data_IF_933100962490
#
_entry.id   IF_933100962490
#
_cell.length_a   1.000
_cell.length_b   1.000
_cell.length_c   1.000
_cell.angle_alpha   90.00
_cell.angle_beta   90.00
_cell.angle_gamma   90.00
#
_symmetry.space_group_name_H-M   'P 1'
#
loop_
_entity.id
_entity.type
_entity.pdbx_description
1 polymer ?
#
# COMPACT_ATOMS: atom_id res chain seq x y z
N UNK A 1 24.82 -18.52 31.39
CA UNK A 1 24.02 -18.98 30.00
C UNK A 1 22.67 -18.49 29.62
N UNK A 2 22.20 -17.98 28.80
CA UNK A 2 20.87 -17.64 28.38
C UNK A 2 20.62 -16.63 27.45
N UNK A 3 20.77 -17.54 26.07
CA UNK A 3 20.27 -16.20 24.98
C UNK A 3 20.17 -17.55 23.52
N UNK A 4 18.50 -17.40 23.73
CA UNK A 4 18.31 -18.56 22.68
C UNK A 4 17.25 -18.46 22.22
N UNK A 5 16.13 -17.50 22.95
CA UNK A 5 14.59 -17.09 22.31
C UNK A 5 14.29 -15.76 21.94
N UNK A 6 15.25 -14.55 21.67
CA UNK A 6 15.06 -13.48 20.52
C UNK A 6 15.28 -13.87 19.08
N UNK A 7 16.01 -14.76 18.84
CA UNK A 7 16.73 -14.92 17.42
C UNK A 7 15.35 -15.00 16.58
N UNK A 8 14.24 -15.85 16.87
CA UNK A 8 13.62 -16.57 16.09
C UNK A 8 12.16 -15.49 15.94
N UNK A 9 11.84 -14.54 16.62
CA UNK A 9 10.86 -13.72 16.49
C UNK A 9 11.42 -12.20 15.69
N UNK A 10 12.51 -11.76 15.61
CA UNK A 10 13.20 -10.94 14.23
C UNK A 10 13.49 -11.50 13.12
N UNK A 11 13.65 -12.75 12.93
CA UNK A 11 13.65 -13.39 11.60
C UNK A 11 11.80 -13.47 11.02
N UNK A 12 10.80 -13.19 11.89
CA UNK A 12 9.92 -13.01 10.85
C UNK A 12 9.43 -11.85 11.05
N UNK A 13 9.95 -10.74 11.35
CA UNK A 13 10.07 -9.34 11.14
C UNK A 13 10.67 -8.75 9.68
N UNK A 14 12.26 -9.61 9.81
CA UNK A 14 12.75 -9.25 9.04
C UNK A 14 11.57 -9.57 7.52
N UNK A 15 11.40 -10.87 6.95
CA UNK A 15 10.95 -11.81 6.32
C UNK A 15 9.22 -10.77 5.74
N UNK A 16 8.56 -10.05 6.84
CA UNK A 16 7.51 -9.06 6.38
C UNK A 16 8.22 -7.61 6.11
N UNK A 17 9.18 -7.29 6.61
CA UNK A 17 10.19 -6.12 5.81
C UNK A 17 10.31 -6.28 4.49
N UNK A 18 11.11 -7.13 3.95
CA UNK A 18 11.98 -8.33 2.94
C UNK A 18 10.62 -7.94 2.11
N UNK A 19 9.26 -8.40 2.18
CA UNK A 19 8.08 -8.63 1.62
C UNK A 19 7.20 -7.19 1.43
N UNK A 20 7.34 -6.79 2.66
CA UNK A 20 6.88 -4.96 2.12
C UNK A 20 7.49 -4.22 0.73
N UNK A 21 8.87 -4.42 1.40
CA UNK A 21 9.91 -3.64 0.28
C UNK A 21 9.98 -4.16 -1.15
N UNK A 22 9.05 -5.71 -1.39
CA UNK A 22 8.99 -5.97 -2.90
C UNK A 22 7.78 -5.44 -3.51
N UNK A 23 6.54 -6.09 -2.26
CA UNK A 23 5.28 -5.29 -2.31
C UNK A 23 5.53 -3.63 -3.06
N UNK A 24 6.46 -2.72 -2.01
CA UNK A 24 6.99 -1.07 -2.76
C UNK A 24 7.18 -1.15 -4.11
N UNK A 25 7.84 -2.09 -4.55
CA UNK A 25 8.76 -1.90 -6.21
C UNK A 25 7.01 -2.14 -6.45
N UNK A 26 6.81 -3.22 -6.65
CA UNK A 26 5.53 -3.42 -7.68
C UNK A 26 4.81 -2.31 -7.70
N UNK A 27 3.90 -1.75 -6.00
CA UNK A 27 2.94 -0.76 -6.38
C UNK A 27 3.72 0.63 -7.10
N UNK A 28 4.44 1.01 -7.39
CA UNK A 28 5.52 2.17 -7.71
C UNK A 28 5.27 2.07 -9.16
N UNK A 29 5.50 0.68 -9.67
CA UNK A 29 5.37 0.06 -11.21
C UNK A 29 4.60 0.50 -11.28
N UNK A 30 3.03 -0.13 -10.84
CA UNK A 30 2.02 -0.44 -11.10
C UNK A 30 1.08 1.20 -11.41
N UNK A 31 1.44 1.97 -10.42
CA UNK A 31 0.87 3.00 -9.92
C UNK A 31 1.35 3.85 -11.12
N UNK A 32 2.79 4.12 -11.65
CA UNK A 32 3.34 4.51 -12.36
C UNK A 32 2.66 4.14 -13.92
N UNK A 33 2.40 3.16 -14.23
CA UNK A 33 1.74 2.27 -15.31
C UNK A 33 0.11 2.84 -15.50
N UNK A 34 -0.68 2.65 -14.39
CA UNK A 34 -1.87 3.36 -13.84
C UNK A 34 -1.84 4.49 -14.38
N UNK A 35 -1.15 5.62 -13.76
CA UNK A 35 -0.92 7.49 -14.51
C UNK A 35 -0.47 7.58 -16.11
N UNK A 36 -0.11 6.73 -16.68
CA UNK A 36 -0.04 6.20 -17.72
C UNK A 36 -0.97 6.39 -18.54
N UNK A 37 -1.44 4.80 -18.55
CA UNK A 37 -3.36 5.05 -19.33
C UNK A 37 -4.24 5.71 -18.80
N UNK A 38 -4.29 6.17 -17.37
CA UNK A 38 -5.82 7.57 -17.42
C UNK A 38 -4.85 8.43 -18.62
N UNK A 39 -3.88 9.01 -18.37
CA UNK A 39 -3.22 10.22 -19.61
C UNK A 39 -3.38 9.85 -20.66
N UNK A 40 -3.48 8.64 -21.39
CA UNK A 40 -3.95 8.05 -23.08
C UNK A 40 -5.48 7.98 -23.05
N UNK A 41 -5.92 7.62 -22.08
CA UNK A 41 -7.59 7.42 -21.76
C UNK A 41 -7.76 9.24 -21.74
N UNK A 42 -7.71 9.85 -21.44
CA UNK A 42 -7.77 11.37 -21.34
C UNK A 42 -7.84 11.89 -23.10
N UNK A 43 -6.85 11.20 -24.01
CA UNK A 43 -6.73 12.45 -25.15
C UNK A 43 -7.17 11.59 -26.56
N UNK A 44 -7.79 10.14 -26.42
CA UNK A 44 -7.97 9.42 -27.49
C UNK A 44 -9.72 9.76 -27.59
N UNK A 45 -10.30 9.15 -28.93
CA UNK A 45 -11.33 9.23 -29.34
C UNK A 45 -12.43 8.12 -29.30
N UNK A 46 -13.31 7.14 -28.62
CA UNK A 46 -14.89 6.53 -28.89
C UNK A 46 -13.90 4.57 -29.59
N UNK A 47 -13.03 4.47 -30.36
CA UNK A 47 -12.62 3.22 -29.98
C UNK A 47 -11.30 2.18 -29.43
N UNK A 48 -10.41 3.71 -29.51
CA UNK A 48 -9.03 3.07 -28.63
C UNK A 48 -9.52 3.57 -27.41
N UNK A 49 -10.53 4.42 -27.26
CA UNK A 49 -10.98 4.59 -25.64
C UNK A 49 -11.68 3.11 -25.07
N UNK A 50 -12.39 2.29 -25.42
CA UNK A 50 -12.51 1.18 -25.02
C UNK A 50 -11.43 0.57 -24.71
N UNK A 51 -10.57 0.02 -25.76
CA UNK A 51 -9.38 -1.15 -25.25
C UNK A 51 -8.22 -0.38 -23.92
N UNK A 52 -8.45 1.03 -23.91
CA UNK A 52 -6.83 1.58 -22.91
C UNK A 52 -8.05 1.28 -21.17
N UNK A 53 -9.44 1.76 -21.73
CA UNK A 53 -10.66 1.49 -20.00
C UNK A 53 -10.10 -0.11 -20.10
N UNK A 54 -10.12 -0.98 -21.18
CA UNK A 54 -10.25 -2.28 -20.57
C UNK A 54 -8.61 -2.73 -19.66
N UNK A 55 -7.66 -1.94 -20.54
CA UNK A 55 -6.12 -2.33 -19.73
C UNK A 55 -6.50 -0.93 -18.77
N UNK A 56 -6.86 -0.14 -18.24
CA UNK A 56 -6.94 0.36 -16.78
C UNK A 56 -7.87 -0.48 -15.67
N UNK A 57 -8.90 -1.23 -16.21
CA UNK A 57 -9.36 -1.67 -15.29
C UNK A 57 -8.73 -3.02 -14.61
N UNK A 58 -7.85 -3.77 -15.77
CA UNK A 58 -6.71 -4.53 -15.62
C UNK A 58 -5.57 -4.34 -14.54
N UNK A 59 -5.58 -3.08 -14.63
CA UNK A 59 -4.33 -2.55 -13.96
C UNK A 59 -5.17 -2.28 -12.56
N UNK A 60 -6.01 -1.64 -12.37
CA UNK A 60 -6.72 -1.62 -11.13
C UNK A 60 -7.21 -2.64 -10.20
N UNK A 61 -7.24 -4.19 -11.36
CA UNK A 61 -7.46 -5.18 -10.35
C UNK A 61 -5.98 -5.60 -9.56
N UNK A 62 -4.83 -5.42 -10.33
CA UNK A 62 -3.60 -5.71 -9.95
C UNK A 62 -3.15 -4.94 -8.74
N UNK A 63 -3.40 -3.80 -8.66
CA UNK A 63 -3.36 -3.06 -7.84
C UNK A 63 -3.72 -3.25 -6.27
N UNK A 64 -5.42 -3.90 -6.56
CA UNK A 64 -5.91 -3.94 -5.58
C UNK A 64 -5.86 -5.84 -5.22
N UNK A 65 -5.03 -6.43 -5.53
CA UNK A 65 -4.58 -7.46 -5.31
C UNK A 65 -3.10 -6.92 -4.51
N UNK A 66 -2.32 -6.09 -4.75
CA UNK A 66 -1.11 -5.60 -4.27
C UNK A 66 -1.64 -5.17 -2.57
N UNK A 67 -2.75 -4.24 -2.91
CA UNK A 67 -3.50 -3.49 -1.76
C UNK A 67 -3.77 -4.57 -0.28
N UNK A 68 -4.96 -5.63 -1.03
CA UNK A 68 -4.95 -6.64 -0.24
C UNK A 68 -4.18 -7.14 0.66
N UNK A 69 -2.23 -7.14 -0.01
CA UNK A 69 -1.55 -8.16 0.58
C UNK A 69 -1.17 -6.98 1.56
N UNK A 70 -1.27 -6.05 1.12
CA UNK A 70 -0.14 -4.32 2.01
C UNK A 70 -1.09 -4.41 3.24
N UNK A 71 -2.37 -4.33 3.16
CA UNK A 71 -3.38 -4.71 4.25
C UNK A 71 -3.09 -5.89 4.89
N UNK A 72 -3.19 -6.97 4.64
CA UNK A 72 -2.41 -7.96 5.52
C UNK A 72 -1.67 -7.85 6.28
N UNK A 73 -0.23 -7.50 5.44
CA UNK A 73 0.71 -7.50 6.34
C UNK A 73 1.14 -6.15 7.39
N UNK A 74 0.24 -4.80 6.98
CA UNK A 74 -0.11 -4.24 8.22
C UNK A 74 -0.88 -4.62 9.47
N UNK A 75 -2.00 -5.34 8.76
CA UNK A 75 -2.69 -5.58 10.20
C UNK A 75 -2.17 -6.56 10.77
N UNK A 76 -1.30 -7.01 10.48
CA UNK A 76 -0.36 -8.36 11.22
C UNK A 76 0.45 -7.41 12.07
N UNK A 77 1.40 -6.51 11.45
CA UNK A 77 2.44 -5.18 11.74
C UNK A 77 1.79 -4.86 13.50
N UNK A 78 0.64 -3.99 13.01
CA UNK A 78 -0.13 -3.31 14.04
C UNK A 78 -0.55 -4.17 15.54
N UNK A 79 -1.02 -5.13 14.87
CA UNK A 79 -1.26 -6.25 16.28
C UNK A 79 -0.07 -6.89 16.87
N UNK A 80 1.24 -7.51 15.90
CA UNK A 80 2.53 -8.03 16.75
C UNK A 80 3.19 -6.92 17.40
N UNK A 81 3.18 -5.39 16.79
CA UNK A 81 4.11 -4.29 17.54
C UNK A 81 3.38 -4.06 18.83
N UNK A 82 2.01 -4.14 18.98
CA UNK A 82 1.14 -4.12 20.55
C UNK A 82 1.75 -4.94 21.47
N UNK A 83 2.46 -6.00 20.62
CA UNK A 83 2.22 -7.50 21.93
C UNK A 83 3.73 -7.72 22.14
N UNK A 84 4.50 -7.24 21.27
CA UNK A 84 6.17 -7.61 21.50
C UNK A 84 7.55 -6.96 21.53
N UNK A 85 8.30 -7.07 21.75
CA UNK A 85 9.62 -6.14 21.83
C UNK A 85 10.53 -6.74 20.53
N UNK A 86 10.40 -5.28 19.83
CA UNK A 86 11.54 -6.10 18.72
C UNK A 86 12.52 -4.93 17.96
N UNK A 87 14.07 -6.05 17.53
CA UNK A 87 15.15 -4.87 17.74
C UNK A 87 14.76 -3.71 17.18
N UNK A 88 15.52 -2.59 17.85
CA UNK A 88 15.09 -1.53 17.53
C UNK A 88 15.66 -0.81 15.58
N UNK A 89 16.27 -1.66 15.40
CA UNK A 89 17.12 -1.25 13.94
C UNK A 89 15.78 -2.01 12.76
N UNK A 90 15.54 -3.06 12.83
CA UNK A 90 14.36 -3.80 12.35
C UNK A 90 13.06 -3.01 12.37
N UNK A 91 12.90 -2.25 13.74
CA UNK A 91 11.37 -1.07 13.87
C UNK A 91 11.67 -0.35 12.85
N UNK A 92 12.53 0.20 12.99
CA UNK A 92 13.49 1.69 12.09
C UNK A 92 12.86 1.27 10.69
N UNK A 93 13.28 0.07 10.26
CA UNK A 93 13.07 -0.40 8.59
C UNK A 93 12.27 -0.38 8.40
N UNK A 94 11.01 -1.45 9.73
CA UNK A 94 9.51 -1.47 8.94
C UNK A 94 8.60 -0.10 9.12
N UNK A 95 9.23 0.98 10.19
CA UNK A 95 8.57 2.35 10.31
C UNK A 95 9.25 2.93 8.78
N UNK A 96 10.01 2.81 8.40
CA UNK A 96 10.05 3.59 7.26
C UNK A 96 9.51 3.42 6.19
N UNK A 97 9.45 1.88 5.85
CA UNK A 97 8.56 0.90 4.44
C UNK A 97 7.08 1.42 4.63
N UNK A 98 6.79 1.51 5.75
CA UNK A 98 5.68 1.70 6.43
C UNK A 98 5.08 3.19 5.84
N UNK A 99 5.38 4.28 6.03
CA UNK A 99 5.68 5.56 6.02
C UNK A 99 5.80 6.10 4.26
N UNK A 100 6.44 4.65 3.72
CA UNK A 100 6.41 5.36 2.20
C UNK A 100 5.32 4.69 1.50
N UNK A 101 4.70 3.68 2.31
CA UNK A 101 3.36 3.56 1.36
C UNK A 101 1.78 4.70 2.43
N UNK A 102 2.26 5.25 3.25
CA UNK A 102 0.99 6.11 3.80
C UNK A 102 0.96 7.27 3.18
N UNK A 103 2.06 7.84 3.29
CA UNK A 103 2.59 9.25 2.11
C UNK A 103 2.98 9.22 0.95
N UNK A 104 3.10 8.11 0.55
CA UNK A 104 3.53 8.10 -1.00
C UNK A 104 2.69 7.07 -1.94
N UNK A 105 3.21 6.08 -1.87
CA UNK A 105 1.98 4.87 -2.43
C UNK A 105 0.86 4.80 -2.63
N UNK A 106 0.02 4.63 -1.41
CA UNK A 106 -1.78 4.95 -1.53
C UNK A 106 -1.84 6.16 -2.00
N UNK A 107 -1.32 7.49 -1.48
CA UNK A 107 -1.45 8.53 -1.86
C UNK A 107 -1.62 8.91 -3.35
N UNK A 108 -0.65 8.53 -4.05
CA UNK A 108 -0.14 8.30 -5.37
C UNK A 108 -1.56 7.93 -6.28
N UNK A 109 -2.05 6.48 -5.39
CA UNK A 109 -2.97 5.69 -6.26
C UNK A 109 -3.88 6.72 -5.91
N UNK A 110 -4.44 7.24 -5.00
CA UNK A 110 -6.00 7.82 -4.68
C UNK A 110 -5.99 8.99 -5.28
N UNK A 111 -4.86 9.44 -5.60
CA UNK A 111 -4.95 11.10 -6.17
C UNK A 111 -5.08 10.08 -7.91
N UNK A 112 -4.53 8.89 -8.44
CA UNK A 112 -4.56 8.28 -9.33
C UNK A 112 -6.25 7.96 -9.98
N UNK A 113 -6.81 6.97 -8.96
CA UNK A 113 -8.31 6.93 -9.00
C UNK A 113 -9.20 8.04 -9.24
N UNK A 114 -9.08 8.87 -8.28
CA UNK A 114 -10.02 10.52 -8.17
C UNK A 114 -9.94 10.77 -9.92
N UNK A 115 -8.89 10.85 -10.33
CA UNK A 115 -8.71 11.30 -11.68
C UNK A 115 -9.52 10.60 -12.91
N UNK A 116 -9.44 9.19 -12.60
CA UNK A 116 -10.21 7.95 -13.17
C UNK A 116 -11.56 8.11 -13.10
N UNK A 117 -11.76 8.65 -11.79
CA UNK A 117 -13.67 8.89 -11.88
C UNK A 117 -14.07 10.49 -12.17
N UNK A 118 -12.98 11.51 -12.67
CA UNK A 118 -13.68 12.72 -13.07
C UNK A 118 -13.51 11.94 -14.70
N UNK A 119 -12.78 11.48 -15.33
CA UNK A 119 -12.81 11.19 -16.40
C UNK A 119 -13.83 9.74 -16.91
N UNK A 120 -14.25 9.33 -15.73
CA UNK A 120 -15.58 8.25 -15.81
C UNK A 120 -16.44 8.25 -14.83
N UNK A 121 -17.08 8.83 -14.68
CA UNK A 121 -17.71 9.15 -13.42
C UNK A 121 -18.83 7.63 -13.37
N UNK A 122 -19.32 7.40 -14.40
CA UNK A 122 -20.06 6.18 -14.26
C UNK A 122 -19.46 4.88 -13.84
N UNK A 123 -17.96 4.63 -13.59
CA UNK A 123 -17.20 3.96 -12.37
C UNK A 123 -16.82 4.57 -10.81
N UNK A 124 -17.95 5.61 -10.57
CA UNK A 124 -17.53 6.20 -9.15
C UNK A 124 -18.29 5.48 -7.95
N UNK A 125 -18.83 4.99 -8.25
CA UNK A 125 -19.34 3.65 -7.31
C UNK A 125 -18.66 2.12 -7.05
N UNK A 126 -18.30 2.12 -7.52
CA UNK A 126 -17.26 0.90 -7.85
C UNK A 126 -16.18 1.05 -7.17
N UNK A 127 -15.38 2.33 -7.78
CA UNK A 127 -14.30 3.31 -7.19
C UNK A 127 -14.18 3.39 -5.90
N UNK A 128 -15.27 4.08 -5.25
CA UNK A 128 -15.33 4.89 -4.12
C UNK A 128 -15.12 3.63 -3.08
N UNK A 129 -15.29 2.45 -3.07
CA UNK A 129 -14.79 0.96 -2.39
C UNK A 129 -13.57 0.76 -2.37
N UNK A 130 -12.66 1.01 -3.18
CA UNK A 130 -11.32 1.14 -3.12
C UNK A 130 -10.54 2.40 -2.64
N UNK A 131 -11.51 3.55 -2.82
CA UNK A 131 -10.84 4.78 -2.17
C UNK A 131 -11.07 4.72 -0.18
N UNK A 132 -12.28 3.91 0.02
CA UNK A 132 -12.36 3.31 1.63
C UNK A 132 -11.46 2.68 1.58
N UNK A 133 -11.13 1.59 1.42
CA UNK A 133 -9.79 0.85 1.55
C UNK A 133 -8.47 1.93 1.55
N UNK A 134 -8.15 2.29 0.79
CA UNK A 134 -6.76 3.35 0.45
C UNK A 134 -6.99 3.98 2.12
N UNK A 135 -7.81 4.19 2.21
CA UNK A 135 -8.07 5.34 3.77
C UNK A 135 -8.27 4.32 4.65
N UNK A 136 -8.58 3.19 4.68
CA UNK A 136 -8.34 2.28 5.98
C UNK A 136 -7.21 1.89 6.35
N UNK A 137 -5.75 1.59 5.32
CA UNK A 137 -5.10 1.01 4.97
C UNK A 137 -4.16 2.15 5.35
N UNK A 138 -4.31 3.62 5.40
CA UNK A 138 -3.36 4.26 5.47
C UNK A 138 -3.24 4.66 6.91
N UNK A 139 -5.03 4.25 7.34
CA UNK A 139 -5.14 4.67 9.10
C UNK A 139 -4.48 4.06 9.73
N UNK A 140 -4.63 2.61 9.35
CA UNK A 140 -3.34 1.25 9.82
C UNK A 140 -1.69 1.90 9.95
N UNK A 141 -1.50 1.69 9.24
CA UNK A 141 -0.08 2.63 8.43
C UNK A 141 0.66 4.06 9.59
N UNK A 142 -0.38 4.61 9.85
CA UNK A 142 -0.37 5.87 10.36
C UNK A 142 -0.12 5.44 12.10
N UNK A 143 -1.30 4.55 12.48
CA UNK A 143 -0.93 3.88 14.16
C UNK A 143 -0.09 3.39 14.36
N UNK A 144 0.85 2.31 13.42
CA UNK A 144 1.75 2.04 13.55
C UNK A 144 3.37 3.00 13.88
N UNK A 145 3.31 4.01 12.83
CA UNK A 145 3.84 5.21 12.86
C UNK A 145 4.21 5.77 14.34
N UNK A 146 2.89 6.03 14.49
CA UNK A 146 2.78 6.90 16.01
C UNK A 146 2.91 5.71 17.29
N UNK A 147 3.27 4.79 16.88
CA UNK A 147 3.61 4.20 18.44
C UNK A 147 4.74 4.11 18.94
N UNK A 148 5.69 4.73 17.49
CA UNK A 148 6.75 4.28 17.72
C UNK A 148 6.96 5.92 18.84
N UNK A 149 6.63 6.93 19.01
CA UNK A 149 6.89 8.04 19.96
C UNK A 149 6.96 7.81 20.90
N UNK A 150 5.02 7.07 21.45
CA UNK A 150 4.69 6.73 22.46
C UNK A 150 5.20 6.06 23.73
N UNK A 151 6.75 5.41 23.17
CA UNK A 151 7.56 3.92 23.98
C UNK A 151 8.62 4.92 24.37
N UNK A 152 9.41 6.14 24.08
CA UNK A 152 10.03 6.71 24.46
C UNK A 152 9.83 7.84 25.80
N UNK A 153 8.60 7.63 26.09
CA UNK A 153 8.41 8.87 27.16
C UNK A 153 8.02 7.78 28.69
#
# INVERSE_FOLDING_TARGET
MSTGKDSSKDYRYVEVRDELNELANLYIDLVKKFRRSIKRLSRESSRDDIDDLSGVVKIIEKIRMLRSRLRFLLEYLEKSLSREKIGSEIREDLVIIVSFFELSALRDEKSTLNRLIKLRPELEEELEKDLRDIEYIQGIATRIYVSKDSRDI
#
